data_IF_069055134954
#
_entry.id   IF_069055134954
#
_cell.length_a   1.000
_cell.length_b   1.000
_cell.length_c   1.000
_cell.angle_alpha   90.00
_cell.angle_beta   90.00
_cell.angle_gamma   90.00
#
_symmetry.space_group_name_H-M   'P 1'
#
loop_
_entity.id
_entity.type
_entity.pdbx_description
1 polymer ?
#
# COMPACT_ATOMS: atom_id res chain seq x y z
N UNK A 1 0.45 10.72 19.01
CA UNK A 1 -0.53 10.61 17.70
C UNK A 1 -2.10 10.64 17.80
N UNK A 2 -2.73 11.92 17.17
CA UNK A 2 -3.58 11.83 17.66
C UNK A 2 -4.45 10.89 16.63
N UNK A 3 -5.71 10.76 16.62
CA UNK A 3 -6.46 9.78 16.18
C UNK A 3 -6.67 10.37 14.51
N UNK A 4 -6.61 9.63 13.19
CA UNK A 4 -6.95 10.32 12.17
C UNK A 4 -5.73 10.63 11.26
N UNK A 5 -4.53 10.17 11.55
CA UNK A 5 -3.50 10.52 10.81
C UNK A 5 -2.89 9.67 9.70
N UNK A 6 -3.67 10.33 8.34
CA UNK A 6 -2.98 9.34 6.90
C UNK A 6 -1.54 9.93 6.03
N UNK A 7 -1.15 9.27 5.66
CA UNK A 7 0.39 9.37 5.58
C UNK A 7 0.16 9.18 3.88
N UNK A 8 0.23 10.39 3.35
CA UNK A 8 0.62 10.52 1.74
C UNK A 8 2.13 10.20 0.95
N UNK A 9 2.23 9.41 0.22
CA UNK A 9 3.74 9.27 -0.19
C UNK A 9 3.70 10.11 -1.64
N UNK A 10 4.33 10.78 -2.33
CA UNK A 10 3.97 11.41 -3.88
C UNK A 10 5.65 10.78 -4.63
N UNK A 11 4.87 9.96 -5.96
CA UNK A 11 6.29 10.12 -7.03
C UNK A 11 6.47 10.98 -7.84
N UNK A 12 7.39 11.57 -8.01
CA UNK A 12 7.39 12.32 -8.88
C UNK A 12 8.72 12.12 -10.14
N UNK A 13 8.68 12.29 -11.28
CA UNK A 13 9.87 12.44 -12.14
C UNK A 13 9.85 14.45 -12.44
N UNK A 14 11.09 14.70 -11.91
CA UNK A 14 11.19 15.84 -12.05
C UNK A 14 10.23 17.05 -11.38
N UNK A 15 9.45 17.54 -11.45
CA UNK A 15 8.38 18.37 -10.68
C UNK A 15 6.93 18.05 -11.20
N UNK A 16 6.53 17.07 -11.79
CA UNK A 16 5.48 16.45 -11.80
C UNK A 16 5.07 15.22 -11.90
N UNK A 17 4.45 15.47 -10.93
CA UNK A 17 3.43 14.32 -10.07
C UNK A 17 3.25 12.85 -11.26
N UNK A 18 3.82 11.36 -11.02
CA UNK A 18 3.37 10.71 -11.40
C UNK A 18 2.99 9.64 -10.32
N UNK A 19 3.04 9.17 -9.24
CA UNK A 19 2.45 8.38 -8.96
C UNK A 19 2.00 8.71 -7.07
N UNK A 20 1.00 7.71 -6.49
CA UNK A 20 0.50 8.42 -5.42
C UNK A 20 0.48 7.21 -4.07
N UNK A 21 0.60 7.22 -3.18
CA UNK A 21 0.03 6.01 -2.24
C UNK A 21 -0.35 6.72 -0.52
N UNK A 22 -1.16 6.19 -0.32
CA UNK A 22 -2.14 6.34 0.89
C UNK A 22 -1.92 5.46 1.97
N UNK A 23 -1.22 5.72 3.22
CA UNK A 23 -1.22 5.10 4.05
C UNK A 23 -1.90 4.92 5.61
N UNK A 24 -2.82 4.25 6.38
CA UNK A 24 -3.17 4.70 7.20
C UNK A 24 -2.54 3.75 8.45
N UNK A 25 -1.81 4.44 9.65
CA UNK A 25 -1.37 3.46 10.73
C UNK A 25 -2.75 2.85 11.08
N UNK A 26 -2.91 1.36 11.55
CA UNK A 26 -3.44 0.49 12.16
C UNK A 26 -2.89 -0.11 13.04
N UNK A 27 -3.60 -0.42 14.58
CA UNK A 27 -3.09 -1.42 15.07
C UNK A 27 -4.05 -2.44 15.19
N UNK A 28 -3.38 -4.08 15.87
CA UNK A 28 -4.40 -4.85 16.00
C UNK A 28 -3.40 -6.09 16.44
N UNK A 29 -3.87 -6.78 17.11
CA UNK A 29 -3.69 -7.87 18.28
C UNK A 29 -2.71 -8.67 17.16
N UNK A 30 -3.27 -9.55 16.20
CA UNK A 30 -3.27 -10.15 15.02
C UNK A 30 -1.54 -10.28 14.39
N UNK A 31 -1.61 -8.03 14.31
CA UNK A 31 -0.25 -7.78 13.43
C UNK A 31 0.86 -7.85 14.64
N UNK A 32 0.37 -8.01 15.87
CA UNK A 32 1.56 -8.07 16.57
C UNK A 32 1.89 -6.41 17.45
N UNK A 33 0.64 -5.73 16.98
CA UNK A 33 0.80 -4.13 17.62
C UNK A 33 0.46 -3.61 15.87
N UNK A 34 1.22 -1.98 16.05
CA UNK A 34 1.38 -1.79 14.63
C UNK A 34 1.60 -1.99 13.45
N UNK A 35 0.74 -1.26 12.41
CA UNK A 35 0.97 -1.75 10.65
C UNK A 35 0.27 -0.70 10.12
N UNK A 36 0.77 -0.37 9.05
CA UNK A 36 0.29 0.63 7.88
C UNK A 36 -0.74 -0.32 6.93
N UNK A 37 -2.04 0.51 6.57
CA UNK A 37 -2.53 -0.21 5.69
C UNK A 37 -2.33 0.46 4.77
N UNK A 38 -2.01 0.39 3.13
CA UNK A 38 -2.02 0.81 2.20
C UNK A 38 -4.13 1.04 1.65
N UNK A 39 -4.60 2.03 1.44
CA UNK A 39 -5.57 2.48 1.15
C UNK A 39 -5.83 2.91 -0.48
N UNK A 40 -4.76 3.66 -0.69
CA UNK A 40 -4.65 3.74 -2.30
C UNK A 40 -3.42 3.42 -2.67
N UNK A 41 -2.99 3.27 -3.96
CA UNK A 41 -1.76 2.65 -4.97
C UNK A 41 -2.04 3.30 -6.27
N UNK A 42 -1.64 4.24 -6.87
CA UNK A 42 -2.26 5.13 -8.11
C UNK A 42 -1.32 5.66 -8.90
N UNK A 43 -0.78 5.20 -9.87
CA UNK A 43 0.31 5.47 -10.96
C UNK A 43 -0.64 5.90 -12.22
N UNK A 44 -0.12 6.72 -12.85
CA UNK A 44 -0.34 7.67 -14.54
C UNK A 44 -0.45 6.34 -15.56
N UNK A 45 -1.17 6.66 -16.07
CA UNK A 45 -1.60 5.16 -17.00
C UNK A 45 0.32 5.21 -17.64
N UNK A 46 0.78 6.46 -17.91
CA UNK A 46 1.64 6.08 -18.99
C UNK A 46 3.58 6.15 -18.41
N UNK A 47 3.18 6.09 -16.94
CA UNK A 47 4.20 5.80 -15.87
C UNK A 47 4.09 4.47 -15.29
N UNK A 48 3.02 3.41 -15.96
CA UNK A 48 2.79 1.97 -15.44
C UNK A 48 4.05 1.29 -15.94
N UNK A 49 4.79 0.46 -15.45
CA UNK A 49 5.57 -0.49 -15.72
C UNK A 49 7.01 -0.18 -16.11
N UNK A 50 6.98 1.24 -15.04
CA UNK A 50 8.24 1.77 -15.28
C UNK A 50 8.79 1.21 -13.75
N UNK A 51 8.37 0.70 -12.98
CA UNK A 51 8.60 0.92 -11.38
C UNK A 51 8.29 1.90 -10.35
N UNK A 52 7.43 2.91 -11.30
CA UNK A 52 7.07 3.88 -10.24
C UNK A 52 6.31 3.12 -8.84
N UNK A 53 5.39 2.37 -8.84
CA UNK A 53 4.93 1.36 -7.84
C UNK A 53 5.73 0.85 -6.76
N UNK A 54 6.55 0.19 -7.44
CA UNK A 54 7.51 -0.88 -6.51
C UNK A 54 8.34 0.27 -5.51
N UNK A 55 8.96 1.14 -5.79
CA UNK A 55 9.68 2.56 -5.17
C UNK A 55 8.38 3.24 -4.64
N UNK A 56 7.44 3.24 -4.67
CA UNK A 56 6.59 3.80 -3.88
C UNK A 56 6.10 3.02 -2.21
N UNK A 57 6.38 1.87 -2.57
CA UNK A 57 5.96 0.30 -1.63
C UNK A 57 7.30 0.41 -0.95
N UNK A 58 8.56 0.40 -1.68
CA UNK A 58 10.39 0.47 -1.05
C UNK A 58 9.95 1.69 -0.34
N UNK A 59 9.59 3.33 -0.22
CA UNK A 59 9.44 4.11 0.80
C UNK A 59 8.24 3.86 1.59
N UNK A 60 7.14 3.30 1.10
CA UNK A 60 6.41 2.83 2.28
C UNK A 60 7.00 2.00 3.23
N UNK A 61 7.39 0.75 2.73
CA UNK A 61 8.48 -0.18 4.22
C UNK A 61 9.41 0.62 4.89
N UNK A 62 10.27 1.07 3.96
CA UNK A 62 11.10 2.10 4.99
C UNK A 62 10.70 3.25 5.99
N UNK A 63 9.28 3.97 5.27
CA UNK A 63 8.45 4.27 6.60
C UNK A 63 7.80 4.01 7.66
N UNK A 64 7.36 2.72 7.33
CA UNK A 64 7.05 1.58 8.40
C UNK A 64 7.92 1.20 9.03
N UNK A 65 9.49 0.72 8.71
CA UNK A 65 10.16 0.44 9.63
C UNK A 65 10.42 1.21 10.31
N UNK A 66 11.34 2.78 10.01
CA UNK A 66 10.98 3.84 11.30
C UNK A 66 10.24 4.06 11.96
N UNK A 67 9.15 4.06 11.69
CA UNK A 67 7.70 3.70 12.67
C UNK A 67 7.49 2.88 13.43
N UNK A 68 8.00 1.53 13.55
CA UNK A 68 8.04 0.69 14.13
C UNK A 68 7.03 -0.66 13.47
N UNK A 69 6.35 -0.52 12.42
CA UNK A 69 5.40 -1.29 11.96
C UNK A 69 6.15 -2.65 11.86
N UNK A 70 5.23 -3.34 11.85
CA UNK A 70 5.69 -4.95 11.47
C UNK A 70 5.59 -5.15 9.97
N UNK A 71 4.48 -5.18 9.29
CA UNK A 71 3.91 -5.53 8.21
C UNK A 71 3.13 -4.07 7.45
N UNK A 72 3.16 -3.80 6.18
CA UNK A 72 2.33 -3.18 5.22
C UNK A 72 1.08 -4.15 5.01
N UNK A 73 -0.20 -4.06 4.52
CA UNK A 73 -1.57 -4.66 4.32
C UNK A 73 -2.08 -4.18 3.38
N UNK A 74 -2.39 -4.40 2.47
CA UNK A 74 -3.40 -3.92 1.22
C UNK A 74 -4.51 -5.05 0.85
N UNK A 75 -5.41 -4.60 0.78
CA UNK A 75 -7.04 -5.25 0.15
C UNK A 75 -6.50 -5.47 -1.21
N UNK A 76 -5.91 -6.63 -1.84
CA UNK A 76 -6.16 -7.19 -2.92
C UNK A 76 -7.37 -7.34 -4.06
N UNK A 77 -7.48 -6.68 -4.99
CA UNK A 77 -8.78 -6.93 -5.71
C UNK A 77 -8.97 -8.45 -6.08
N UNK A 78 -10.58 -8.41 -6.31
CA UNK A 78 -11.23 -9.54 -6.52
C UNK A 78 -10.82 -10.49 -7.92
N UNK A 79 -10.33 -11.69 -7.94
CA UNK A 79 -9.66 -12.61 -9.22
C UNK A 79 -11.18 -13.16 -9.54
N UNK A 80 -10.86 -12.93 -10.97
CA UNK A 80 -9.81 -13.09 -11.75
C UNK A 80 -9.42 -11.87 -12.43
N UNK A 81 -9.73 -10.97 -12.74
CA UNK A 81 -10.00 -9.81 -13.25
C UNK A 81 -8.77 -8.86 -13.33
N UNK A 82 -8.12 -8.59 -11.73
CA UNK A 82 -7.12 -7.97 -11.47
C UNK A 82 -6.07 -8.65 -11.20
N UNK A 83 -5.74 -10.10 -12.08
CA UNK A 83 -4.66 -11.07 -11.49
C UNK A 83 -3.12 -10.37 -11.44
N UNK A 84 -2.83 -9.24 -12.63
CA UNK A 84 -1.38 -8.28 -12.51
C UNK A 84 -1.54 -7.82 -11.42
N UNK A 85 -2.63 -7.22 -10.89
CA UNK A 85 -2.43 -6.02 -9.59
C UNK A 85 -2.38 -7.24 -7.95
N UNK A 86 -2.68 -8.32 -8.37
CA UNK A 86 -2.52 -9.53 -7.37
C UNK A 86 -0.65 -10.03 -7.37
N UNK A 87 -0.23 -10.20 -8.76
CA UNK A 87 0.86 -10.62 -9.03
C UNK A 87 1.97 -9.33 -8.85
N UNK A 88 1.61 -8.31 -8.70
CA UNK A 88 2.25 -7.02 -8.65
C UNK A 88 2.45 -7.28 -7.06
N UNK A 89 1.75 -7.47 -5.96
CA UNK A 89 1.72 -7.28 -4.80
C UNK A 89 2.60 -8.95 -4.41
N UNK A 90 2.37 -10.02 -4.77
CA UNK A 90 3.49 -10.92 -4.95
C UNK A 90 4.91 -11.02 -4.79
N UNK A 91 4.74 -10.27 -6.09
CA UNK A 91 6.34 -10.29 -6.50
C UNK A 91 6.92 -9.22 -5.87
N UNK A 92 6.36 -8.61 -5.30
CA UNK A 92 6.73 -7.47 -4.17
C UNK A 92 6.88 -7.51 -2.58
N UNK A 93 6.36 -9.30 -2.08
CA UNK A 93 6.87 -9.78 -0.76
C UNK A 93 5.61 -9.43 -0.19
N UNK A 94 4.33 -9.57 -0.72
CA UNK A 94 2.87 -9.63 0.12
C UNK A 94 2.87 -11.47 -0.07
N UNK A 95 2.33 -11.91 1.31
CA UNK A 95 1.52 -12.88 1.00
C UNK A 95 0.07 -12.75 1.12
N UNK A 96 -0.97 -13.51 0.68
CA UNK A 96 -2.42 -13.44 0.84
C UNK A 96 -2.97 -13.97 2.28
N UNK A 97 -3.71 -12.79 2.94
CA UNK A 97 -4.24 -13.02 4.27
C UNK A 97 -5.80 -13.38 4.44
N UNK A 98 -6.43 -14.00 3.52
CA UNK A 98 -7.66 -13.82 3.14
C UNK A 98 -8.62 -13.01 2.89
N UNK A 99 -9.84 -13.14 2.51
CA UNK A 99 -10.93 -12.17 1.97
C UNK A 99 -11.25 -10.89 2.98
N UNK A 100 -11.29 -9.47 2.24
CA UNK A 100 -11.62 -8.19 2.68
C UNK A 100 -12.91 -8.33 2.50
N UNK A 101 -13.95 -8.01 3.94
CA UNK A 101 -15.53 -8.21 3.58
C UNK A 101 -15.80 -6.67 4.14
N UNK A 102 -17.12 -6.14 3.39
CA UNK A 102 -17.85 -4.82 4.40
C UNK A 102 -18.93 -5.02 4.16
N UNK A 103 -19.41 -4.53 5.32
CA UNK A 103 -20.59 -3.92 5.30
C UNK A 103 -21.11 -2.46 5.19
N UNK A 104 -21.95 -1.76 4.38
CA UNK A 104 -22.70 -0.97 4.31
C UNK A 104 -23.62 -0.96 5.68
N UNK A 105 -23.19 1.02 5.97
CA UNK A 105 -23.96 1.32 7.08
C UNK A 105 -24.74 2.36 6.56
#
# INVERSE_FOLDING_TARGET
MQSGDAIGLLAQWGETPVGVMMLNPCAAIYAGGRFGEISELFVLPEWRSKGVAAELLKAATTLGAKMGWKRLEVGAPNQPEWSRTLDFYCDNGFDEVGPRLRRLI
#
